data_IF_649517953480
#
_entry.id   IF_649517953480
#
_cell.length_a   1.000
_cell.length_b   1.000
_cell.length_c   1.000
_cell.angle_alpha   90.00
_cell.angle_beta   90.00
_cell.angle_gamma   90.00
#
_symmetry.space_group_name_H-M   'P 1'
#
loop_
_entity.id
_entity.type
_entity.pdbx_description
1 polymer ?
#
# COMPACT_ATOMS: atom_id res chain seq x y z
N UNK A 1 -5.40 -4.31 -5.23
CA UNK A 1 -5.23 -3.10 -5.38
C UNK A 1 -5.65 -2.27 -6.31
N UNK A 2 -5.84 -0.52 -6.38
CA UNK A 2 -6.59 -0.74 -7.46
C UNK A 2 -5.71 0.27 -8.59
N UNK A 3 -6.10 -0.24 -10.32
CA UNK A 3 -5.98 0.09 -11.00
C UNK A 3 -6.37 1.62 -11.26
N UNK A 4 -5.11 2.57 -11.95
CA UNK A 4 -5.99 3.88 -11.97
C UNK A 4 -5.91 3.92 -13.59
N UNK A 5 -7.64 3.95 -13.88
CA UNK A 5 -7.57 3.97 -15.69
C UNK A 5 -8.95 3.03 -15.62
N UNK A 6 -9.05 1.87 -14.60
CA UNK A 6 -10.32 0.69 -15.33
C UNK A 6 -12.02 1.28 -14.34
N UNK A 7 -12.19 1.60 -15.66
CA UNK A 7 -14.01 2.49 -15.14
C UNK A 7 -14.96 1.03 -14.56
N UNK A 8 -14.16 -0.13 -14.53
CA UNK A 8 -15.43 -0.94 -13.68
C UNK A 8 -14.92 -1.11 -12.23
N UNK A 9 -13.46 -0.81 -11.91
CA UNK A 9 -12.82 -0.88 -10.81
C UNK A 9 -13.75 0.58 -10.09
N UNK A 10 -13.85 1.80 -11.37
CA UNK A 10 -14.25 3.19 -10.69
C UNK A 10 -15.69 3.01 -9.96
N UNK A 11 -16.45 2.56 -10.71
CA UNK A 11 -18.08 2.38 -10.18
C UNK A 11 -18.13 1.85 -8.70
N UNK A 12 -17.29 0.66 -8.66
CA UNK A 12 -17.47 0.10 -6.67
C UNK A 12 -17.09 0.60 -6.37
N UNK A 13 -15.92 1.10 -6.29
CA UNK A 13 -15.24 2.30 -5.17
C UNK A 13 -16.38 3.64 -5.00
N UNK A 14 -16.61 3.95 -6.07
CA UNK A 14 -17.72 5.41 -6.45
C UNK A 14 -19.09 4.78 -5.11
N UNK A 15 -19.73 3.93 -5.29
CA UNK A 15 -20.32 3.46 -4.17
C UNK A 15 -19.99 4.05 -3.28
N UNK A 16 -19.04 3.04 -2.62
CA UNK A 16 -18.70 2.89 -1.31
C UNK A 16 -18.79 4.93 -0.75
N UNK A 17 -17.94 6.06 -1.36
CA UNK A 17 -18.40 7.14 -0.65
C UNK A 17 -19.01 7.58 0.18
N UNK A 18 -20.41 7.57 0.00
CA UNK A 18 -21.14 7.76 0.98
C UNK A 18 -20.98 6.89 2.46
N UNK A 19 -20.56 5.87 2.26
CA UNK A 19 -20.74 5.25 3.63
C UNK A 19 -19.26 5.40 4.40
N UNK A 20 -18.38 5.16 3.30
CA UNK A 20 -17.04 5.06 3.77
C UNK A 20 -16.32 6.19 3.87
N UNK A 21 -16.45 7.38 2.84
CA UNK A 21 -15.91 8.88 2.52
C UNK A 21 -15.73 9.11 3.70
N UNK A 22 -16.71 9.76 4.31
CA UNK A 22 -16.49 10.89 5.87
C UNK A 22 -15.46 10.11 6.31
N UNK A 23 -15.54 8.52 6.98
CA UNK A 23 -14.70 8.26 7.95
C UNK A 23 -12.99 7.95 7.26
N UNK A 24 -13.08 7.94 5.86
CA UNK A 24 -11.46 7.78 5.19
C UNK A 24 -10.70 9.26 5.50
N UNK A 25 -11.95 10.68 5.20
CA UNK A 25 -11.27 11.80 5.41
C UNK A 25 -11.03 11.94 6.96
N UNK A 26 -11.80 11.67 7.90
CA UNK A 26 -11.61 11.89 9.74
C UNK A 26 -10.00 11.02 9.34
N UNK A 27 -9.78 9.87 8.99
CA UNK A 27 -8.46 9.58 9.15
C UNK A 27 -7.01 10.01 8.73
N UNK A 28 -7.43 10.47 7.51
CA UNK A 28 -6.61 11.25 7.19
C UNK A 28 -6.65 12.93 7.69
N UNK A 29 -7.52 13.35 8.29
CA UNK A 29 -7.18 14.66 8.85
C UNK A 29 -6.58 14.83 10.53
N UNK A 30 -6.28 13.51 10.66
CA UNK A 30 -5.72 13.45 12.10
C UNK A 30 -4.44 13.50 12.08
N UNK A 31 -4.33 14.63 12.77
CA UNK A 31 -2.91 15.53 13.10
C UNK A 31 -1.98 14.47 13.69
N UNK A 32 -2.04 13.31 14.38
CA UNK A 32 -1.01 12.71 15.26
C UNK A 32 -0.30 11.27 14.73
N UNK A 33 -1.45 10.95 13.16
CA UNK A 33 -1.11 10.32 12.18
C UNK A 33 -0.55 10.46 11.07
N UNK A 34 0.13 11.54 10.59
CA UNK A 34 0.25 12.02 9.47
C UNK A 34 2.14 12.31 9.76
N UNK A 35 2.70 11.77 9.62
CA UNK A 35 4.07 12.06 9.76
C UNK A 35 4.76 12.16 8.48
N UNK A 36 4.80 13.11 7.69
CA UNK A 36 5.64 12.92 6.28
C UNK A 36 7.41 11.87 6.88
N UNK A 37 7.41 11.24 6.03
CA UNK A 37 8.75 9.71 6.66
C UNK A 37 8.90 9.53 5.24
N UNK A 38 10.70 9.76 5.29
CA UNK A 38 11.61 9.69 4.12
C UNK A 38 12.40 8.44 4.72
N UNK A 39 13.23 7.83 3.73
CA UNK A 39 14.19 6.80 3.56
C UNK A 39 14.02 6.25 4.50
N UNK A 40 13.10 5.02 4.26
CA UNK A 40 12.97 3.60 4.98
C UNK A 40 12.23 2.72 4.30
N UNK A 41 12.25 1.10 4.56
CA UNK A 41 12.15 0.12 3.73
C UNK A 41 10.94 -0.37 4.79
N UNK A 42 9.74 -0.57 4.24
CA UNK A 42 8.69 -1.41 4.33
C UNK A 42 8.48 -2.37 3.43
N UNK A 43 7.48 -3.21 4.23
CA UNK A 43 7.62 -4.97 3.85
C UNK A 43 5.78 -4.75 3.96
N UNK A 44 5.07 -5.22 2.96
CA UNK A 44 3.51 -6.16 2.61
C UNK A 44 3.54 -6.90 1.79
N UNK A 45 3.19 -7.83 2.55
CA UNK A 45 2.40 -9.44 2.21
C UNK A 45 0.82 -8.94 1.55
N UNK A 46 0.70 -9.68 0.02
CA UNK A 46 -0.48 -10.23 -0.19
C UNK A 46 -0.68 -10.98 -1.50
N UNK A 47 -2.03 -11.27 -1.21
CA UNK A 47 -2.13 -11.90 -2.12
C UNK A 47 -2.88 -11.60 -3.69
N UNK A 48 -1.72 -12.11 -4.59
CA UNK A 48 -2.15 -11.39 -6.25
C UNK A 48 -2.57 -12.38 -7.09
N UNK A 49 -3.70 -11.70 -7.95
CA UNK A 49 -3.73 -12.80 -9.12
C UNK A 49 -2.60 -12.55 -10.07
N UNK A 50 -2.19 -13.77 -11.18
CA UNK A 50 -1.43 -13.92 -12.13
C UNK A 50 -1.63 -12.79 -13.15
N UNK A 51 -2.63 -12.24 -13.53
CA UNK A 51 -2.72 -10.58 -13.96
C UNK A 51 -2.04 -9.39 -13.29
N UNK A 52 -2.44 -9.52 -12.05
CA UNK A 52 -1.50 -8.29 -11.32
C UNK A 52 -0.28 -8.63 -11.16
N UNK A 53 0.30 -9.79 -11.50
CA UNK A 53 1.63 -10.26 -11.26
C UNK A 53 2.04 -9.72 -12.59
N UNK A 54 2.27 -9.98 -13.64
CA UNK A 54 1.78 -9.52 -14.82
C UNK A 54 1.98 -8.08 -15.28
N UNK A 55 1.20 -7.27 -15.03
CA UNK A 55 1.02 -5.80 -14.61
C UNK A 55 2.51 -5.51 -14.09
N UNK A 56 2.48 -5.95 -12.47
CA UNK A 56 4.00 -5.60 -11.95
C UNK A 56 4.92 -5.41 -12.88
N UNK A 57 5.14 -7.13 -13.48
CA UNK A 57 6.69 -7.35 -13.98
C UNK A 57 6.56 -6.44 -15.37
N UNK A 58 5.26 -6.30 -16.08
CA UNK A 58 5.74 -5.50 -16.99
C UNK A 58 6.02 -4.05 -16.69
N UNK A 59 5.31 -3.21 -15.79
CA UNK A 59 6.10 -1.98 -14.96
C UNK A 59 7.46 -2.29 -14.85
N UNK A 60 7.91 -3.16 -13.87
CA UNK A 60 9.40 -3.41 -14.00
C UNK A 60 9.97 -3.07 -14.97
N UNK A 61 9.84 -3.51 -16.60
CA UNK A 61 10.40 -3.29 -17.84
C UNK A 61 10.42 -1.76 -18.64
N UNK A 62 9.41 -0.97 -17.63
CA UNK A 62 9.52 0.71 -18.01
C UNK A 62 9.59 1.21 -16.83
N UNK A 63 10.91 2.04 -16.76
CA UNK A 63 11.23 3.18 -15.63
C UNK A 63 10.24 4.50 -15.80
N UNK A 64 9.38 4.63 -16.64
CA UNK A 64 8.09 5.64 -17.03
C UNK A 64 7.09 4.85 -16.54
N UNK A 65 6.69 3.58 -15.96
CA UNK A 65 5.92 3.35 -15.78
C UNK A 65 5.28 3.32 -13.90
N UNK A 66 4.36 4.12 -13.35
CA UNK A 66 4.06 4.27 -11.74
C UNK A 66 2.85 3.46 -11.77
N UNK A 67 2.79 2.72 -10.53
CA UNK A 67 2.01 2.76 -10.00
C UNK A 67 1.27 3.57 -8.75
N UNK A 68 0.10 3.47 -8.04
CA UNK A 68 -0.06 4.20 -7.01
C UNK A 68 -1.23 3.05 -6.24
N UNK A 69 -1.13 3.50 -4.62
CA UNK A 69 -1.98 3.03 -3.67
C UNK A 69 -3.26 3.56 -3.39
N UNK A 70 -4.62 3.45 -3.88
CA UNK A 70 -5.76 4.63 -3.88
C UNK A 70 -6.31 3.79 -2.92
N UNK A 71 -5.62 3.31 -1.87
CA UNK A 71 -6.76 2.95 -0.14
C UNK A 71 -5.32 3.08 0.12
N UNK A 72 -5.94 3.02 1.86
CA UNK A 72 -4.46 3.32 3.09
C UNK A 72 -4.32 1.76 2.81
N UNK A 73 -3.00 1.61 3.08
CA UNK A 73 -2.39 0.38 2.58
C UNK A 73 -1.12 -0.06 3.66
N UNK A 74 -1.49 -1.16 4.30
CA UNK A 74 -0.99 -1.75 5.76
C UNK A 74 0.31 -1.99 4.99
N UNK A 75 1.08 -2.01 6.07
CA UNK A 75 2.74 -2.16 6.17
C UNK A 75 3.12 -2.66 7.36
N UNK A 76 4.48 -3.41 7.19
CA UNK A 76 5.20 -4.15 8.33
C UNK A 76 6.53 -3.28 7.87
N UNK A 77 7.53 -3.00 9.48
CA UNK A 77 8.42 -2.86 9.31
C UNK A 77 9.40 -3.98 9.29
N UNK A 78 8.55 -5.43 9.90
CA UNK A 78 8.89 -6.50 10.13
C UNK A 78 8.37 -7.67 8.81
N UNK A 79 9.80 -7.37 8.48
CA UNK A 79 9.37 -8.44 6.71
C UNK A 79 9.40 -9.88 7.26
N UNK A 80 9.61 -10.78 8.25
CA UNK A 80 8.82 -11.72 8.64
C UNK A 80 7.58 -12.04 8.84
N UNK A 81 7.34 -11.23 9.39
CA UNK A 81 5.81 -10.98 9.61
C UNK A 81 5.24 -10.51 8.51
N UNK A 82 5.37 -10.09 7.24
CA UNK A 82 4.93 -9.46 6.14
C UNK A 82 4.90 -10.84 5.31
N UNK A 83 6.21 -11.56 5.37
CA UNK A 83 5.97 -12.28 4.02
C UNK A 83 5.09 -13.99 4.58
N UNK A 84 4.57 -13.75 6.18
CA UNK A 84 3.41 -14.59 6.59
C UNK A 84 2.33 -14.39 5.31
N UNK A 85 2.23 -13.42 4.88
CA UNK A 85 0.81 -13.12 4.54
C UNK A 85 0.78 -12.52 2.86
N UNK A 86 0.30 -13.96 2.32
CA UNK A 86 -0.02 -14.12 1.26
C UNK A 86 0.78 -14.70 -0.18
N UNK A 87 0.80 -14.53 -1.04
CA UNK A 87 1.66 -15.20 -2.18
C UNK A 87 2.79 -14.44 -2.35
N UNK A 88 2.66 -13.07 -2.46
CA UNK A 88 3.90 -11.95 -2.76
C UNK A 88 4.41 -11.07 -1.61
N UNK A 89 5.43 -10.70 -1.57
CA UNK A 89 6.12 -10.11 -0.85
C UNK A 89 6.41 -8.76 -1.34
N UNK A 90 5.86 -7.58 -0.85
CA UNK A 90 6.48 -5.98 -1.19
C UNK A 90 7.99 -5.61 -0.88
N UNK A 91 8.60 -5.20 -1.44
CA UNK A 91 9.99 -4.79 -0.46
C UNK A 91 9.65 -3.06 -0.87
N UNK A 92 9.42 -2.44 -0.14
CA UNK A 92 9.44 -0.85 -0.27
C UNK A 92 10.45 -0.32 0.21
N UNK A 93 10.87 0.46 -0.72
CA UNK A 93 11.84 1.84 -0.38
C UNK A 93 11.20 2.71 -0.52
N UNK A 94 10.79 3.36 1.05
CA UNK A 94 9.91 5.00 0.87
C UNK A 94 10.95 6.02 0.98
N UNK A 95 10.46 7.02 -0.55
CA UNK A 95 11.76 8.23 -0.73
C UNK A 95 10.71 9.15 0.29
N UNK A 96 9.01 8.97 0.03
CA UNK A 96 8.41 10.45 0.75
C UNK A 96 7.11 9.37 0.45
N UNK A 97 6.28 9.53 1.92
CA UNK A 97 4.87 8.93 2.18
C UNK A 97 4.20 9.40 3.37
N UNK A 98 3.21 10.23 3.57
CA UNK A 98 2.91 9.98 4.65
C UNK A 98 2.19 8.46 5.38
N UNK A 99 2.66 8.32 6.62
CA UNK A 99 2.83 7.17 7.15
C UNK A 99 2.01 7.15 8.84
N UNK A 100 1.15 6.49 9.23
CA UNK A 100 0.81 6.36 10.75
C UNK A 100 1.50 5.13 11.49
N UNK A 101 2.04 4.77 12.23
CA UNK A 101 2.39 3.95 12.93
C UNK A 101 1.59 3.51 14.19
N UNK A 102 1.36 2.05 13.77
CA UNK A 102 -0.17 1.90 14.55
C UNK A 102 0.43 1.01 15.97
N UNK A 103 1.12 0.53 15.98
CA UNK A 103 2.18 -0.48 16.62
C UNK A 103 1.54 -0.18 18.08
N UNK A 104 2.17 1.33 18.24
CA UNK A 104 1.00 2.05 19.55
C UNK A 104 -0.34 1.50 20.21
N UNK A 105 -1.31 1.35 19.49
CA UNK A 105 -2.77 1.47 19.10
C UNK A 105 -3.21 0.02 18.89
N UNK A 106 -2.67 -0.96 18.27
CA UNK A 106 -3.07 -2.17 17.63
C UNK A 106 -2.42 -3.26 18.83
N UNK A 107 -3.72 -3.93 19.08
CA UNK A 107 -3.23 -5.22 19.75
C UNK A 107 -2.29 -6.72 19.07
N UNK A 108 -1.88 -6.30 17.91
CA UNK A 108 -1.06 -6.90 17.26
C UNK A 108 0.42 -5.88 16.96
N UNK A 109 0.95 -5.52 18.21
CA UNK A 109 2.12 -4.93 18.00
C UNK A 109 3.93 -5.16 17.23
N UNK A 110 3.27 -6.24 17.60
CA UNK A 110 4.61 -7.38 17.14
C UNK A 110 4.84 -7.41 15.43
N UNK A 111 3.63 -6.84 14.58
CA UNK A 111 3.71 -6.82 13.58
C UNK A 111 4.23 -5.45 13.00
N UNK A 112 4.17 -4.54 14.15
CA UNK A 112 5.50 -3.13 13.64
C UNK A 112 4.37 -2.68 12.36
N UNK A 113 3.20 -2.53 12.36
CA UNK A 113 2.16 -2.21 11.63
C UNK A 113 2.75 -0.13 11.05
N UNK A 114 2.51 -0.31 10.13
CA UNK A 114 2.70 1.07 9.49
C UNK A 114 1.65 1.40 8.50
N UNK A 115 0.92 2.43 8.37
CA UNK A 115 -0.21 2.80 7.35
C UNK A 115 0.14 3.64 6.73
N UNK A 116 0.29 3.39 5.14
CA UNK A 116 0.76 4.08 3.91
C UNK A 116 -0.62 4.78 3.70
N UNK A 117 -0.91 5.97 3.91
CA UNK A 117 -1.87 6.92 3.41
C UNK A 117 -1.94 7.08 1.43
N UNK A 118 -3.61 6.64 1.30
CA UNK A 118 -3.99 6.71 0.04
C UNK A 118 -3.55 8.04 -0.76
N UNK A 119 -3.32 7.46 -2.19
CA UNK A 119 -2.57 8.31 -3.21
C UNK A 119 -1.06 8.11 -3.23
N UNK A 120 -0.25 7.57 -2.61
CA UNK A 120 1.26 7.52 -2.57
C UNK A 120 1.40 6.86 -3.85
N UNK A 121 2.08 7.15 -4.96
CA UNK A 121 2.64 6.81 -6.02
C UNK A 121 4.12 5.72 -5.76
N UNK A 122 4.28 4.39 -6.77
CA UNK A 122 5.56 3.81 -6.48
C UNK A 122 6.13 3.52 -8.22
N UNK A 123 7.26 3.36 -8.05
CA UNK A 123 7.43 2.19 -9.02
C UNK A 123 8.15 0.99 -9.02
N UNK A 124 8.31 -0.39 -9.96
CA UNK A 124 8.75 -1.40 -9.90
C UNK A 124 9.96 -1.33 -9.80
N UNK A 125 11.07 -1.67 -9.15
CA UNK A 125 12.47 -1.65 -9.37
C UNK A 125 12.84 -3.05 -10.07
N UNK A 126 12.04 -4.10 -9.73
CA UNK A 126 12.31 -5.46 -10.07
C UNK A 126 11.26 -6.01 -9.76
N UNK A 127 11.06 -7.58 -10.25
CA UNK A 127 10.28 -8.75 -9.66
C UNK A 127 10.72 -9.71 -9.66
N UNK A 128 11.17 -10.31 -8.45
CA UNK A 128 11.51 -11.80 -8.20
C UNK A 128 10.88 -12.92 -7.61
N UNK A 129 10.87 -14.61 -8.30
CA UNK A 129 10.54 -15.47 -8.02
C UNK A 129 11.05 -16.38 -7.56
N UNK A 130 10.86 -17.21 -6.50
CA UNK A 130 11.50 -18.27 -5.76
C UNK A 130 11.20 -19.53 -6.26
#
# INVERSE_FOLDING_TARGET
>A
MRLVGDKQQENVWRSKIRTLGPFCLLLWDDPFNTKLTTEKTLYRGATLTDEQIDTYTKMAKDDSAYGSFQAYTSCSRNRDKAEELGNTLYIMEVLIAFIAVLSPLSEYSEEEEELVTPGVCFRVKSVEFD
#
